data_IF_288908472327
#
_entry.id   IF_288908472327
#
_cell.length_a   1.000
_cell.length_b   1.000
_cell.length_c   1.000
_cell.angle_alpha   90.00
_cell.angle_beta   90.00
_cell.angle_gamma   90.00
#
_symmetry.space_group_name_H-M   'P 1'
#
loop_
_entity.id
_entity.type
_entity.pdbx_description
1 polymer ?
#
# COMPACT_ATOMS: atom_id res chain seq x y z
N UNK A 1 2.52 -2.86 17.86
CA UNK A 1 1.60 -3.05 17.23
C UNK A 1 0.56 -1.98 16.55
N UNK A 2 1.21 -1.30 15.62
CA UNK A 2 0.15 0.20 15.37
C UNK A 2 -0.08 -0.76 13.67
N UNK A 3 -1.03 -0.22 13.44
CA UNK A 3 -1.62 -0.87 11.95
C UNK A 3 -0.15 0.16 10.72
N UNK A 4 0.44 -0.72 10.31
CA UNK A 4 1.04 -0.40 9.35
C UNK A 4 0.13 0.01 7.98
N UNK A 5 0.35 1.20 7.93
CA UNK A 5 -0.39 2.08 6.63
C UNK A 5 -0.35 1.32 5.56
N UNK A 6 0.94 0.89 5.26
CA UNK A 6 0.73 -0.08 3.38
C UNK A 6 1.82 -1.20 4.44
N UNK A 7 1.69 -2.16 4.28
CA UNK A 7 2.30 -3.88 4.73
C UNK A 7 3.67 -3.62 2.97
N UNK A 8 2.64 -3.60 2.23
CA UNK A 8 4.24 -3.70 0.93
C UNK A 8 3.40 -3.09 -0.26
N UNK A 9 4.55 -2.53 -0.82
CA UNK A 9 4.51 -2.08 -2.46
C UNK A 9 4.74 -3.01 -3.23
N UNK A 10 4.10 -3.62 -4.29
CA UNK A 10 4.50 -4.57 -5.74
C UNK A 10 4.24 -3.76 -6.75
N UNK A 11 5.18 -3.90 -7.76
CA UNK A 11 5.07 -3.44 -9.25
C UNK A 11 5.09 -4.55 -10.20
N UNK A 12 3.75 -4.77 -10.56
CA UNK A 12 4.00 -6.08 -11.60
C UNK A 12 3.53 -5.56 -12.67
N UNK A 13 4.73 -6.54 -13.87
CA UNK A 13 4.24 -6.32 -15.12
C UNK A 13 3.82 -7.47 -15.95
N UNK A 14 3.64 -6.99 -17.49
CA UNK A 14 3.75 -8.18 -17.97
C UNK A 14 4.59 -8.74 -18.91
N UNK A 15 4.89 -9.90 -18.74
CA UNK A 15 6.25 -10.51 -19.46
C UNK A 15 5.75 -11.46 -20.82
N UNK A 16 6.27 -10.99 -22.17
CA UNK A 16 5.04 -11.92 -23.30
C UNK A 16 5.58 -13.63 -22.89
N UNK A 17 6.71 -13.66 -22.57
CA UNK A 17 6.84 -15.70 -22.45
C UNK A 17 6.27 -15.84 -21.03
N UNK A 18 6.72 -14.90 -19.97
CA UNK A 18 5.92 -15.50 -18.51
C UNK A 18 4.22 -15.32 -18.23
N UNK A 19 3.94 -14.42 -18.39
CA UNK A 19 2.62 -13.40 -18.27
C UNK A 19 3.13 -12.68 -17.20
N UNK A 20 2.11 -12.44 -16.48
CA UNK A 20 2.01 -11.86 -15.46
C UNK A 20 2.67 -11.82 -14.03
N UNK A 21 4.05 -11.09 -13.60
CA UNK A 21 5.36 -11.23 -12.29
C UNK A 21 5.05 -9.82 -11.76
N UNK A 22 5.47 -10.02 -10.74
CA UNK A 22 6.08 -9.08 -9.57
C UNK A 22 7.27 -9.23 -10.22
N UNK A 23 7.78 -7.51 -10.66
CA UNK A 23 9.08 -6.89 -11.15
C UNK A 23 9.79 -6.85 -10.07
N UNK A 24 9.07 -5.91 -8.61
CA UNK A 24 9.56 -4.95 -7.15
C UNK A 24 8.75 -5.35 -6.53
N UNK A 25 9.10 -5.46 -5.28
CA UNK A 25 8.28 -5.38 -3.97
C UNK A 25 8.88 -4.60 -2.99
N UNK A 26 8.39 -3.98 -2.21
CA UNK A 26 9.08 -3.03 -0.74
C UNK A 26 8.28 -3.33 0.76
N UNK A 27 8.26 -3.44 1.90
CA UNK A 27 9.73 -3.99 1.34
C UNK A 27 10.35 -5.58 0.73
N UNK A 28 11.58 -5.70 0.56
CA UNK A 28 12.06 -6.69 0.08
C UNK A 28 11.63 -8.23 0.74
N UNK A 29 11.19 -9.21 0.13
CA UNK A 29 10.64 -10.78 0.88
C UNK A 29 9.49 -10.54 1.83
N UNK A 30 8.49 -9.12 1.83
CA UNK A 30 7.26 -9.18 2.61
C UNK A 30 6.30 -9.61 2.02
N UNK A 31 6.63 -10.65 0.75
CA UNK A 31 5.67 -11.74 -0.03
C UNK A 31 6.12 -13.11 0.20
N UNK A 32 5.61 -14.02 0.50
CA UNK A 32 6.04 -15.67 -0.72
C UNK A 32 5.33 -15.52 -1.84
N UNK A 33 6.35 -16.88 -2.00
CA UNK A 33 5.96 -17.09 -3.51
C UNK A 33 4.41 -17.44 -4.23
N UNK A 34 3.63 -17.61 -2.96
CA UNK A 34 2.31 -17.72 -3.54
C UNK A 34 1.16 -16.80 -3.59
N UNK A 35 2.00 -16.07 -1.93
CA UNK A 35 1.45 -14.61 -2.51
C UNK A 35 2.04 -13.94 -3.74
N UNK A 36 3.08 -14.21 -4.40
CA UNK A 36 3.56 -12.94 -5.44
C UNK A 36 2.63 -13.60 -6.57
N UNK A 37 2.33 -15.08 -6.96
CA UNK A 37 1.63 -15.54 -7.79
C UNK A 37 0.46 -15.35 -7.52
N UNK A 38 -0.31 -15.19 -6.61
CA UNK A 38 -1.82 -14.58 -6.96
C UNK A 38 -2.12 -13.34 -6.49
N UNK A 39 -0.98 -12.32 -6.18
CA UNK A 39 -0.97 -11.30 -6.49
C UNK A 39 -0.44 -10.63 -8.20
N UNK A 40 0.06 -11.35 -8.52
CA UNK A 40 0.57 -11.01 -9.95
C UNK A 40 -0.70 -11.12 -11.02
N UNK A 41 -1.51 -12.17 -10.66
CA UNK A 41 -2.89 -12.57 -11.97
C UNK A 41 -4.17 -11.49 -11.61
N UNK A 42 -3.95 -11.02 -10.05
CA UNK A 42 -4.78 -10.52 -9.16
C UNK A 42 -4.41 -8.91 -10.07
N UNK A 43 -3.48 -8.62 -10.36
CA UNK A 43 -2.94 -7.12 -10.58
C UNK A 43 -3.37 -6.65 -12.15
N UNK A 44 -4.07 -7.57 -12.87
CA UNK A 44 -4.41 -7.21 -14.00
C UNK A 44 -5.67 -7.63 -14.24
N UNK A 45 -6.92 -6.77 -14.59
CA UNK A 45 -8.18 -6.98 -14.95
C UNK A 45 -8.55 -8.14 -15.67
N UNK A 46 -9.81 -8.94 -16.28
CA UNK A 46 -10.15 -10.07 -16.63
C UNK A 46 -10.55 -10.03 -18.19
N UNK A 47 -10.63 -8.38 -18.21
CA UNK A 47 -10.97 -7.98 -19.13
C UNK A 47 -9.88 -6.63 -19.69
N UNK A 48 -9.31 -6.93 -20.75
CA UNK A 48 -8.68 -5.55 -21.71
C UNK A 48 -10.08 -4.37 -22.20
N UNK A 49 -10.36 -3.48 -20.65
CA UNK A 49 -11.14 -2.66 -21.47
C UNK A 49 -10.57 -1.51 -22.53
N UNK A 50 -9.49 -1.38 -22.64
CA UNK A 50 -8.54 -0.99 -23.44
C UNK A 50 -8.14 -1.46 -24.65
N UNK A 51 -8.58 -2.09 -25.45
CA UNK A 51 -8.49 -3.12 -26.79
C UNK A 51 -7.77 -1.82 -27.61
N UNK A 52 -7.54 -0.56 -28.03
CA UNK A 52 -6.41 0.21 -28.87
C UNK A 52 -5.63 1.39 -27.73
N UNK A 53 -6.45 1.65 -26.50
CA UNK A 53 -6.20 2.77 -25.86
C UNK A 53 -5.22 2.88 -24.67
N UNK A 54 -4.74 4.03 -24.62
CA UNK A 54 -3.57 3.61 -23.49
C UNK A 54 -4.36 4.20 -22.13
N UNK A 55 -4.22 4.09 -21.00
CA UNK A 55 -5.55 4.20 -20.03
C UNK A 55 -4.53 3.71 -18.56
N UNK A 56 -5.90 3.88 -17.81
CA UNK A 56 -5.23 3.26 -16.14
C UNK A 56 -6.60 2.64 -15.76
N UNK A 57 -6.44 1.75 -14.57
CA UNK A 57 -7.82 1.34 -13.98
C UNK A 57 -7.80 0.77 -12.55
N UNK A 58 -8.30 1.71 -12.02
CA UNK A 58 -8.27 1.48 -9.90
C UNK A 58 -9.63 0.36 -9.55
N UNK A 59 -9.12 -0.08 -8.66
CA UNK A 59 -9.55 -1.46 -8.60
C UNK A 59 -9.10 -2.08 -6.95
N UNK A 60 -9.67 -3.21 -6.09
CA UNK A 60 -9.33 -3.59 -4.91
C UNK A 60 -10.08 -5.05 -4.97
N UNK A 61 -8.86 -5.54 -4.51
CA UNK A 61 -8.98 -7.24 -4.29
C UNK A 61 -8.40 -7.37 -2.81
N UNK A 62 -8.58 -8.93 -2.88
CA UNK A 62 -8.24 -9.87 -1.27
C UNK A 62 -7.25 -10.51 -1.71
N UNK A 63 -6.04 -10.63 -1.22
CA UNK A 63 -5.09 -10.99 -0.61
C UNK A 63 -4.95 -11.79 0.58
N UNK A 64 -4.92 -13.33 0.25
CA UNK A 64 -4.49 -14.17 1.04
C UNK A 64 -3.12 -14.06 1.57
N UNK A 65 -3.15 -13.70 3.28
CA UNK A 65 -1.92 -13.97 3.65
C UNK A 65 -1.14 -15.07 4.30
N UNK A 66 -0.16 -15.67 4.56
CA UNK A 66 0.77 -16.84 5.19
C UNK A 66 0.64 -16.68 6.67
N UNK A 67 0.19 -17.38 7.44
CA UNK A 67 0.16 -17.38 9.13
C UNK A 67 -1.03 -17.93 9.32
N UNK A 68 -2.45 -17.84 8.86
CA UNK A 68 -3.53 -18.46 9.35
C UNK A 68 -4.71 -18.54 8.21
N UNK A 69 -5.72 -19.56 8.56
CA UNK A 69 -6.83 -19.50 7.75
C UNK A 69 -7.82 -18.32 7.01
N UNK A 70 -7.54 -17.10 7.84
CA UNK A 70 -8.45 -16.21 7.82
C UNK A 70 -7.31 -14.70 7.43
N UNK A 71 -6.37 -14.68 7.73
CA UNK A 71 -5.65 -13.38 7.41
C UNK A 71 -5.92 -13.63 6.40
N UNK A 72 -6.08 -11.65 5.43
CA UNK A 72 -5.98 -10.80 4.39
C UNK A 72 -5.60 -9.50 3.97
N UNK A 73 -5.48 -9.24 3.18
CA UNK A 73 -4.37 -7.89 3.18
C UNK A 73 -5.30 -7.39 1.75
N UNK A 74 -6.14 -6.33 2.14
CA UNK A 74 -6.40 -5.61 0.83
C UNK A 74 -5.19 -5.19 -0.31
N UNK A 75 -5.32 -5.13 -1.36
CA UNK A 75 -4.56 -4.97 -2.80
C UNK A 75 -5.09 -3.85 -3.50
N UNK A 76 -5.00 -2.58 -3.34
CA UNK A 76 -5.15 -1.45 -4.18
C UNK A 76 -4.34 -1.76 -5.48
N UNK A 77 -4.87 -1.84 -6.30
CA UNK A 77 -3.92 -1.54 -7.73
C UNK A 77 -4.50 -0.83 -8.25
N UNK A 78 -3.51 0.09 -9.18
CA UNK A 78 -3.55 0.75 -10.49
C UNK A 78 -3.13 0.19 -11.68
N UNK A 79 -3.62 -0.52 -12.33
CA UNK A 79 -3.32 -0.88 -13.84
C UNK A 79 -3.40 0.15 -15.03
N UNK A 80 -1.93 -0.14 -15.37
CA UNK A 80 -1.43 0.76 -16.72
C UNK A 80 -1.62 0.24 -17.85
N UNK A 81 -1.75 0.74 -19.08
CA UNK A 81 -1.56 0.10 -20.28
C UNK A 81 -1.07 1.40 -21.07
N UNK A 82 -0.01 1.45 -22.25
CA UNK A 82 1.03 2.67 -22.50
C UNK A 82 1.13 1.75 -24.10
N UNK A 83 0.79 2.37 -24.67
CA UNK A 83 1.75 2.12 -26.54
C UNK A 83 2.76 2.24 -26.67
N UNK A 84 3.20 0.92 -26.93
CA UNK A 84 4.73 0.21 -27.03
C UNK A 84 5.12 -0.01 -28.37
N UNK A 85 5.86 0.52 -29.23
CA UNK A 85 6.27 0.24 -30.29
C UNK A 85 6.53 -1.02 -30.63
N UNK A 86 7.72 -0.82 -29.62
CA UNK A 86 9.17 -2.02 -29.07
C UNK A 86 8.64 -3.85 -28.77
N UNK A 87 7.61 -3.11 -28.20
CA UNK A 87 6.95 -4.46 -27.47
C UNK A 87 6.36 -5.02 -28.96
N UNK A 88 6.18 -6.78 -28.93
CA UNK A 88 5.84 -6.84 -30.01
C UNK A 88 4.20 -7.37 -29.78
N UNK A 89 3.41 -7.40 -29.06
CA UNK A 89 2.20 -6.95 -28.89
C UNK A 89 1.45 -5.63 -28.89
N UNK A 90 2.25 -4.40 -29.44
CA UNK A 90 2.19 -3.03 -29.39
C UNK A 90 1.84 -1.95 -27.83
N UNK A 91 1.81 -3.01 -27.05
CA UNK A 91 1.60 -2.11 -25.87
C UNK A 91 2.31 -2.70 -24.54
N UNK A 92 2.95 -1.89 -23.89
CA UNK A 92 3.35 -2.42 -22.47
C UNK A 92 2.20 -2.04 -21.26
N UNK A 93 1.66 -3.22 -20.56
CA UNK A 93 1.36 -3.11 -19.18
C UNK A 93 1.94 -3.54 -17.61
N UNK A 94 1.41 -2.48 -17.08
CA UNK A 94 2.05 -2.57 -15.38
C UNK A 94 0.88 -2.53 -14.53
N UNK A 95 1.47 -2.92 -13.65
CA UNK A 95 0.66 -2.41 -12.38
C UNK A 95 1.15 -1.92 -11.18
N UNK A 96 0.77 -0.96 -9.89
CA UNK A 96 1.06 -0.81 -8.90
C UNK A 96 -0.29 -1.20 -7.99
N UNK A 97 0.76 -2.15 -6.96
CA UNK A 97 -0.51 -2.67 -5.92
C UNK A 97 0.00 -2.40 -4.88
N UNK A 98 -0.98 -2.02 -4.05
CA UNK A 98 -0.44 -1.25 -2.19
C UNK A 98 -1.04 -2.31 -0.96
N UNK A 99 -0.80 -3.33 -0.73
CA UNK A 99 -0.87 -4.41 0.22
C UNK A 99 -1.06 -3.75 2.01
N UNK A 100 -2.47 -3.45 2.36
CA UNK A 100 -2.57 -3.12 3.82
C UNK A 100 -3.88 -3.86 4.46
N UNK A 101 -4.21 -3.57 5.15
CA UNK A 101 -5.34 -4.04 6.29
C UNK A 101 -5.84 -2.92 6.39
N UNK A 102 -5.63 -1.50 6.26
CA UNK A 102 -6.87 -0.03 6.21
C UNK A 102 -7.65 -0.55 4.95
N UNK A 103 -8.94 -0.50 5.11
CA UNK A 103 -10.03 -0.12 3.74
C UNK A 103 -10.32 1.48 3.88
N UNK A 104 -8.98 2.55 3.67
CA UNK A 104 -9.02 3.77 3.43
C UNK A 104 -9.47 3.87 1.75
N UNK A 105 -9.85 3.55 1.35
CA UNK A 105 -10.19 3.31 -0.24
C UNK A 105 -9.93 4.81 -1.08
N UNK A 106 -10.58 5.84 -0.97
CA UNK A 106 -9.78 7.21 -0.78
C UNK A 106 -8.63 7.62 -1.41
N UNK A 107 -8.02 6.73 0.19
CA UNK A 107 -6.87 7.74 0.35
C UNK A 107 -5.74 6.67 -0.62
N UNK A 108 -5.93 5.56 -1.03
CA UNK A 108 -4.62 4.55 -1.66
C UNK A 108 -5.43 4.69 -3.31
N UNK A 109 -6.51 5.22 -3.59
CA UNK A 109 -6.81 5.39 -4.74
C UNK A 109 -5.86 6.83 -5.07
N UNK A 110 -6.31 7.75 -4.31
CA UNK A 110 -5.44 9.32 -4.12
C UNK A 110 -3.94 9.00 -4.58
N UNK A 111 -3.25 8.02 -3.66
CA UNK A 111 -1.61 7.82 -3.34
C UNK A 111 -1.33 6.83 -4.67
N UNK A 112 -2.16 5.97 -5.15
CA UNK A 112 -1.69 5.73 -6.49
C UNK A 112 -1.83 6.16 -7.62
N UNK A 113 -2.72 7.20 -7.98
CA UNK A 113 -2.63 8.43 -9.00
C UNK A 113 -1.29 9.59 -8.64
N UNK A 114 -1.18 9.49 -7.05
CA UNK A 114 -0.09 10.90 -7.06
C UNK A 114 1.30 9.93 -7.51
N UNK A 115 1.46 8.90 -7.23
CA UNK A 115 2.90 7.85 -7.51
C UNK A 115 2.79 8.18 -9.28
N UNK A 116 1.62 7.95 -9.56
CA UNK A 116 1.81 7.54 -10.89
C UNK A 116 1.81 8.74 -11.43
N UNK A 117 1.74 10.04 -11.52
CA UNK A 117 1.74 11.27 -12.29
C UNK A 117 3.32 11.63 -12.02
N UNK A 118 3.79 11.18 -11.02
CA UNK A 118 5.06 11.53 -10.50
C UNK A 118 5.98 10.94 -11.32
N UNK A 119 5.66 9.89 -12.02
CA UNK A 119 6.91 8.72 -12.83
C UNK A 119 7.29 9.57 -14.28
N UNK A 120 6.47 10.08 -14.67
CA UNK A 120 7.46 11.28 -15.35
C UNK A 120 8.73 12.08 -15.05
N UNK A 121 8.32 12.30 -14.01
CA UNK A 121 9.81 12.94 -13.35
C UNK A 121 11.42 11.68 -12.63
N UNK A 122 11.22 10.48 -12.82
CA UNK A 122 12.35 9.60 -12.73
C UNK A 122 12.21 8.57 -12.94
N UNK A 123 13.11 7.62 -12.27
CA UNK A 123 12.56 5.83 -11.70
C UNK A 123 11.43 5.29 -11.23
N UNK A 124 10.24 4.44 -11.82
CA UNK A 124 9.31 4.20 -11.22
C UNK A 124 9.68 3.41 -9.81
N UNK A 125 10.37 2.47 -9.45
CA UNK A 125 11.14 1.82 -8.72
C UNK A 125 11.51 2.71 -7.15
N UNK A 126 12.25 4.09 -7.65
CA UNK A 126 12.58 5.01 -6.82
C UNK A 126 11.84 5.94 -6.10
N UNK A 127 10.55 5.66 -6.96
CA UNK A 127 9.29 6.86 -6.53
C UNK A 127 8.55 5.91 -5.26
N UNK A 128 8.31 4.34 -5.73
CA UNK A 128 7.57 3.69 -4.53
C UNK A 128 8.52 3.25 -4.06
N UNK A 129 9.61 3.77 -3.48
CA UNK A 129 10.42 3.05 -2.33
C UNK A 129 10.00 4.42 -1.60
N UNK A 130 10.56 5.60 -2.55
CA UNK A 130 10.68 6.88 -1.34
C UNK A 130 8.88 6.79 -0.74
N UNK A 131 7.48 6.68 -1.64
CA UNK A 131 6.37 6.63 -1.26
C UNK A 131 6.33 5.99 0.05
N UNK A 132 6.56 4.46 -0.18
CA UNK A 132 6.47 3.24 1.21
C UNK A 132 7.08 3.78 2.24
N UNK A 133 8.56 4.94 2.43
CA UNK A 133 9.35 5.39 3.32
C UNK A 133 8.57 6.17 4.08
N UNK A 134 7.96 7.36 3.35
CA UNK A 134 7.74 8.75 3.77
C UNK A 134 6.01 8.31 4.47
N UNK A 135 5.13 7.31 4.02
CA UNK A 135 4.03 7.06 4.58
C UNK A 135 4.23 6.07 5.83
N UNK A 136 5.62 4.76 5.62
CA UNK A 136 5.20 4.31 6.81
C UNK A 136 6.31 5.16 7.83
N UNK A 137 7.12 6.10 7.83
CA UNK A 137 7.64 7.29 8.60
C UNK A 137 6.29 8.06 9.10
N UNK A 138 5.34 8.54 8.54
CA UNK A 138 4.08 9.17 8.78
C UNK A 138 3.27 8.36 9.65
N UNK A 139 2.99 6.97 9.39
CA UNK A 139 2.05 6.37 10.78
C UNK A 139 2.33 6.07 11.76
N UNK A 140 4.26 5.79 11.77
CA UNK A 140 5.20 6.12 12.64
C UNK A 140 4.94 7.07 13.65
N UNK A 141 4.78 8.60 13.15
CA UNK A 141 4.98 9.96 14.01
C UNK A 141 3.53 9.87 14.05
N UNK A 142 2.35 9.51 13.75
CA UNK A 142 1.14 10.06 13.96
C UNK A 142 1.26 9.13 15.62
N UNK A 143 0.95 7.50 15.15
CA UNK A 143 1.12 7.16 16.20
C UNK A 143 1.92 7.54 17.38
N UNK A 144 3.03 7.91 17.28
CA UNK A 144 4.07 8.49 18.31
C UNK A 144 3.44 9.55 19.02
N UNK A 145 2.74 10.65 18.26
CA UNK A 145 2.26 11.75 18.72
C UNK A 145 0.91 11.37 19.39
N UNK A 146 0.17 10.32 19.35
CA UNK A 146 -1.40 9.91 20.24
C UNK A 146 -1.01 9.21 21.48
N UNK A 147 0.27 8.10 21.60
CA UNK A 147 0.52 7.63 22.30
C UNK A 147 1.37 8.48 23.52
N UNK A 148 2.23 9.39 22.93
CA UNK A 148 2.34 11.09 24.13
C UNK A 148 1.04 11.85 24.52
N UNK A 149 0.26 11.87 23.76
CA UNK A 149 -0.65 12.63 24.32
C UNK A 149 -1.32 11.89 25.21
N UNK A 150 -2.05 11.03 25.04
CA UNK A 150 -2.58 9.66 25.97
C UNK A 150 -2.07 9.68 27.26
N UNK A 151 -0.43 9.55 27.36
CA UNK A 151 0.35 9.24 28.20
C UNK A 151 -0.06 10.57 29.26
N UNK A 152 0.46 11.83 28.64
CA UNK A 152 0.43 13.32 29.58
C UNK A 152 -1.15 13.50 30.13
N UNK A 153 -2.17 12.84 29.42
CA UNK A 153 -3.49 13.06 29.94
C UNK A 153 -4.10 11.64 31.36
N UNK A 154 -2.92 10.81 31.33
CA UNK A 154 -3.27 9.59 32.55
C UNK A 154 -2.28 10.66 33.65
N UNK A 155 -1.41 11.11 33.46
CA UNK A 155 -0.46 11.84 34.86
C UNK A 155 -0.77 13.18 35.14
N UNK A 156 -1.79 13.72 34.20
CA UNK A 156 -2.52 15.21 34.92
C UNK A 156 -4.01 14.31 35.42
N UNK A 157 -4.13 13.51 35.41
CA UNK A 157 -5.31 13.21 36.25
C UNK A 157 -4.86 12.07 37.07
N UNK A 158 -4.02 11.65 37.57
CA UNK A 158 -3.39 11.21 38.91
C UNK A 158 -2.93 12.14 39.62
N UNK A 159 -2.55 13.48 39.67
CA UNK A 159 -2.43 14.56 40.34
C UNK A 159 -3.63 15.11 41.12
N UNK A 160 -4.58 14.70 40.62
CA UNK A 160 -5.61 15.61 41.80
C UNK A 160 -6.18 14.82 43.38
N UNK A 161 -5.88 13.49 43.03
CA UNK A 161 -6.76 12.85 44.46
C UNK A 161 -5.77 13.35 45.81
N UNK A 162 -5.19 14.24 45.71
CA UNK A 162 -4.42 14.74 46.80
C UNK A 162 -4.92 15.81 47.97
N UNK A 163 -6.21 16.94 47.39
CA UNK A 163 -6.43 17.98 48.28
C UNK A 163 -7.92 17.94 48.56
N UNK A 164 -7.95 16.98 50.01
CA UNK A 164 -9.08 16.74 51.08
C UNK A 164 -8.49 15.61 52.02
N UNK A 165 -7.52 15.86 52.54
CA UNK A 165 -7.10 15.79 53.97
C UNK A 165 -6.49 16.84 55.14
N UNK A 166 -6.93 17.64 55.12
CA UNK A 166 -6.60 18.74 55.74
C UNK A 166 -7.60 19.90 56.13
N UNK A 167 -8.77 19.46 56.99
CA UNK A 167 -9.68 20.51 57.88
C UNK A 167 -9.92 19.62 59.34
N UNK A 168 -9.54 20.20 60.40
CA UNK A 168 -9.51 19.93 61.16
C UNK A 168 -11.11 19.93 61.80
N UNK A 169 -10.98 18.96 63.45
CA UNK A 169 -11.97 18.89 64.06
C UNK A 169 -11.80 18.11 65.43
#
# INVERSE_FOLDING_TARGET
>A
MLSQWIESICLVKFDIEIGQIVEWTQPLSSITEQEEKNISMLAFPDSNAFSQNEGHLKYVFRVRRSGGKNRFSLGFALFMQRKDEDNPRGYTQKSIVILTNLPLVTFYYNLLEMIYSNIKQGCLKAQLQFAYEQISKLGKTIAQQIIQSLNIQQQNSSGSSTLFKDVKG
#
